data_IF_100524720716
#
_entry.id   IF_100524720716
#
_cell.length_a   1.000
_cell.length_b   1.000
_cell.length_c   1.000
_cell.angle_alpha   90.00
_cell.angle_beta   90.00
_cell.angle_gamma   90.00
#
_symmetry.space_group_name_H-M   'P 1'
#
loop_
_entity.id
_entity.type
_entity.pdbx_description
1 polymer ?
#
# COMPACT_ATOMS: atom_id res chain seq x y z
N UNK A 1 12.21 41.80 2.53
CA UNK A 1 13.22 41.00 2.96
C UNK A 1 12.75 40.08 3.39
N UNK A 2 12.89 39.38 2.64
CA UNK A 2 12.38 37.55 3.23
C UNK A 2 13.48 36.88 3.52
N UNK A 3 13.62 35.67 4.74
CA UNK A 3 14.42 34.93 4.86
C UNK A 3 14.94 33.83 4.47
N UNK A 4 16.38 34.00 4.00
CA UNK A 4 17.08 32.31 3.25
C UNK A 4 17.41 31.22 4.32
N UNK A 5 16.23 31.04 5.54
CA UNK A 5 17.28 30.41 6.43
C UNK A 5 17.09 28.47 6.14
N UNK A 6 15.91 28.35 5.19
CA UNK A 6 15.13 26.95 5.27
C UNK A 6 16.29 25.70 4.47
N UNK A 7 16.89 26.41 3.39
CA UNK A 7 17.95 25.87 2.44
C UNK A 7 18.84 24.95 2.85
N UNK A 8 19.79 25.43 4.19
CA UNK A 8 20.83 24.97 4.32
C UNK A 8 20.26 23.73 5.14
N UNK A 9 19.12 23.68 5.89
CA UNK A 9 18.76 22.86 6.76
C UNK A 9 17.75 21.80 6.13
N UNK A 10 17.51 21.82 4.78
CA UNK A 10 16.97 20.69 3.65
C UNK A 10 18.26 20.06 3.08
N UNK A 11 19.29 21.00 2.43
CA UNK A 11 20.40 20.42 2.23
C UNK A 11 21.00 19.57 3.10
N UNK A 12 21.58 20.19 4.42
CA UNK A 12 21.92 19.30 5.66
C UNK A 12 20.74 17.83 5.45
N UNK A 13 19.70 17.92 5.82
CA UNK A 13 18.90 16.68 6.41
C UNK A 13 18.67 15.53 4.37
N UNK A 14 19.19 16.07 3.17
CA UNK A 14 18.92 15.86 2.09
C UNK A 14 20.73 15.06 2.32
N UNK A 15 21.74 15.62 2.70
CA UNK A 15 23.02 15.22 2.65
C UNK A 15 22.92 14.25 3.85
N UNK A 16 22.53 14.08 4.81
CA UNK A 16 22.71 13.62 5.85
C UNK A 16 21.60 11.66 5.03
N UNK A 17 20.70 11.75 4.36
CA UNK A 17 20.00 10.76 3.62
C UNK A 17 20.39 9.79 2.57
N UNK A 18 21.60 11.70 2.00
CA UNK A 18 22.26 10.40 0.99
C UNK A 18 23.68 9.75 1.14
N UNK A 19 23.75 9.96 2.64
CA UNK A 19 25.33 10.03 3.18
C UNK A 19 24.54 8.66 4.04
N UNK A 20 23.94 8.31 4.40
CA UNK A 20 23.17 7.05 5.13
C UNK A 20 22.45 5.89 4.35
N UNK A 21 22.39 6.45 3.27
CA UNK A 21 21.81 5.61 2.24
C UNK A 21 22.78 4.89 1.44
N UNK A 22 24.40 5.68 1.47
CA UNK A 22 25.49 5.13 0.54
C UNK A 22 26.16 3.90 1.70
N UNK A 23 26.38 4.80 3.21
CA UNK A 23 26.67 3.95 3.98
C UNK A 23 25.96 2.29 4.03
N UNK A 24 24.38 2.43 4.35
CA UNK A 24 23.77 1.06 4.31
C UNK A 24 23.60 0.47 2.77
N UNK A 25 24.15 1.26 1.80
CA UNK A 25 24.85 0.77 0.51
C UNK A 25 25.77 0.02 0.22
N UNK A 26 26.95 0.12 1.11
CA UNK A 26 27.92 -0.17 1.15
C UNK A 26 28.19 -1.30 2.31
N UNK A 27 27.55 -0.66 3.94
CA UNK A 27 27.49 -1.56 4.59
C UNK A 27 26.90 -3.33 3.74
N UNK A 28 25.95 -3.34 3.14
CA UNK A 28 25.28 -4.28 2.15
C UNK A 28 25.88 -4.89 1.38
N UNK A 29 27.40 -4.25 0.89
CA UNK A 29 28.38 -4.34 -0.18
C UNK A 29 29.34 -5.54 1.12
N UNK A 30 29.72 -4.98 2.34
CA UNK A 30 30.97 -5.88 2.79
C UNK A 30 30.59 -6.66 4.01
N UNK A 31 29.26 -6.55 4.33
CA UNK A 31 29.05 -8.12 5.08
C UNK A 31 28.85 -9.17 4.07
N UNK A 32 30.09 -10.08 4.56
CA UNK A 32 29.70 -11.21 3.46
C UNK A 32 28.23 -12.23 3.97
N UNK A 33 28.10 -12.41 3.16
CA UNK A 33 26.92 -13.89 3.07
C UNK A 33 26.64 -14.54 3.74
N UNK A 34 27.58 -14.33 4.93
CA UNK A 34 26.95 -15.70 5.91
C UNK A 34 25.72 -15.95 6.22
N UNK A 35 25.22 -17.36 5.98
CA UNK A 35 23.99 -17.69 5.78
C UNK A 35 23.15 -17.37 6.31
N UNK A 36 21.91 -16.65 5.52
CA UNK A 36 20.70 -16.00 6.42
C UNK A 36 20.01 -17.13 7.45
N UNK A 37 19.52 -16.88 8.55
CA UNK A 37 19.67 -17.34 9.21
C UNK A 37 18.28 -18.06 9.20
N UNK A 38 17.99 -19.28 9.38
CA UNK A 38 16.78 -20.71 9.42
C UNK A 38 16.05 -19.84 10.56
N UNK A 39 14.59 -20.18 9.39
CA UNK A 39 13.52 -19.97 10.17
C UNK A 39 13.76 -20.20 11.64
N UNK A 40 12.51 -19.61 12.46
CA UNK A 40 12.58 -20.54 13.73
C UNK A 40 11.06 -20.13 14.40
N UNK A 41 10.59 -20.97 15.43
CA UNK A 41 9.62 -20.85 15.91
C UNK A 41 9.14 -19.90 16.91
N UNK A 42 8.45 -19.54 17.23
CA UNK A 42 7.22 -18.63 18.09
C UNK A 42 8.20 -19.26 19.77
N UNK A 43 8.12 -20.40 19.40
CA UNK A 43 8.02 -21.16 21.19
C UNK A 43 9.63 -21.67 21.10
N UNK A 44 10.43 -21.77 19.88
CA UNK A 44 12.04 -21.80 20.22
C UNK A 44 12.64 -20.04 20.65
N UNK A 45 11.93 -19.13 20.40
CA UNK A 45 11.90 -17.88 20.67
C UNK A 45 11.76 -17.55 21.82
N UNK A 46 10.49 -18.12 22.73
CA UNK A 46 9.90 -17.79 23.92
C UNK A 46 10.59 -19.05 24.56
N UNK A 47 11.17 -20.12 23.98
CA UNK A 47 11.83 -21.04 25.07
C UNK A 47 13.37 -20.72 25.51
N UNK A 48 14.02 -19.78 24.10
CA UNK A 48 14.70 -19.08 24.93
C UNK A 48 15.22 -17.79 25.69
N UNK A 49 13.58 -17.07 25.62
CA UNK A 49 13.15 -16.01 26.55
C UNK A 49 13.00 -16.39 27.64
N UNK A 50 12.97 -17.62 28.24
CA UNK A 50 12.06 -18.25 29.65
C UNK A 50 13.87 -18.42 30.48
N UNK A 51 14.46 -19.38 29.95
CA UNK A 51 15.61 -19.55 31.30
C UNK A 51 17.23 -19.27 30.29
N UNK A 52 17.15 -18.23 29.23
CA UNK A 52 18.76 -18.53 28.74
C UNK A 52 18.97 -17.35 29.84
N UNK A 53 21.11 -17.23 30.20
CA UNK A 53 21.63 -16.37 30.69
C UNK A 53 21.23 -15.06 30.29
N UNK A 54 21.82 -13.86 31.03
CA UNK A 54 20.88 -12.77 30.04
C UNK A 54 22.77 -12.38 29.10
N UNK A 55 22.10 -11.36 28.40
CA UNK A 55 23.49 -11.40 27.75
C UNK A 55 24.63 -10.37 28.26
N UNK A 56 25.76 -11.05 28.22
CA UNK A 56 26.92 -9.91 29.01
C UNK A 56 27.78 -8.89 28.26
N UNK A 57 27.34 -8.97 27.07
CA UNK A 57 28.05 -8.37 26.18
C UNK A 57 27.77 -6.56 26.46
N UNK A 58 28.51 -5.82 25.89
CA UNK A 58 28.50 -4.49 25.94
C UNK A 58 27.64 -3.56 24.92
N UNK A 59 26.35 -3.31 25.17
CA UNK A 59 25.39 -2.56 24.28
C UNK A 59 26.08 -1.40 23.52
N UNK A 60 26.36 -1.84 21.91
CA UNK A 60 27.41 -1.23 21.11
C UNK A 60 27.15 0.36 20.92
N UNK A 61 25.11 0.31 21.45
CA UNK A 61 24.68 1.58 20.58
C UNK A 61 24.03 2.38 21.93
N UNK A 62 24.21 1.89 22.94
CA UNK A 62 23.12 2.44 24.66
C UNK A 62 23.92 2.10 25.79
N UNK A 63 24.24 3.28 26.82
CA UNK A 63 24.75 3.26 27.66
C UNK A 63 24.56 2.33 28.40
N UNK A 64 25.20 1.41 29.31
CA UNK A 64 24.96 -0.09 29.99
C UNK A 64 23.74 0.13 30.84
N UNK A 65 24.02 1.30 32.04
CA UNK A 65 22.42 1.93 32.76
C UNK A 65 20.94 2.05 31.58
N UNK A 66 21.41 1.71 30.52
CA UNK A 66 19.95 1.96 29.61
C UNK A 66 19.56 1.01 28.72
N UNK A 67 20.60 -0.33 28.83
CA UNK A 67 20.61 -1.18 27.75
C UNK A 67 19.17 -2.09 28.28
N UNK A 68 18.42 -2.44 27.05
CA UNK A 68 17.44 -3.55 27.31
C UNK A 68 17.40 -4.49 28.01
N UNK A 69 17.49 -5.35 28.70
CA UNK A 69 17.09 -6.73 29.15
C UNK A 69 17.55 -7.45 27.46
N UNK A 70 17.94 -8.58 27.61
CA UNK A 70 18.75 -8.88 26.77
C UNK A 70 18.99 -10.50 26.34
N UNK A 71 18.78 -11.27 25.71
CA UNK A 71 19.06 -12.94 25.50
C UNK A 71 19.64 -12.90 23.89
N UNK A 72 20.91 -13.92 24.02
CA UNK A 72 21.04 -14.62 23.12
C UNK A 72 20.06 -15.48 22.08
N UNK A 73 19.67 -14.58 21.01
CA UNK A 73 19.19 -15.90 20.04
C UNK A 73 19.61 -16.13 18.78
N UNK A 74 20.27 -16.77 18.56
CA UNK A 74 21.03 -17.05 16.51
C UNK A 74 20.46 -16.97 16.07
N UNK A 75 18.57 -17.35 15.93
CA UNK A 75 18.30 -16.89 15.07
C UNK A 75 17.72 -16.31 14.28
N UNK A 76 17.41 -14.84 15.39
CA UNK A 76 17.63 -13.36 15.12
C UNK A 76 18.78 -12.95 15.11
N UNK A 77 20.02 -13.55 14.81
CA UNK A 77 21.43 -13.16 14.57
C UNK A 77 22.10 -12.51 15.28
N UNK A 78 21.67 -12.04 16.79
CA UNK A 78 22.55 -11.16 17.37
C UNK A 78 21.28 -11.50 18.68
N UNK A 79 21.85 -10.64 20.20
CA UNK A 79 20.63 -10.83 21.17
C UNK A 79 19.90 -9.94 20.87
N UNK A 80 18.65 -9.89 21.79
CA UNK A 80 17.10 -9.96 21.55
C UNK A 80 16.58 -9.30 22.72
N UNK A 81 15.86 -8.12 22.85
CA UNK A 81 15.19 -7.86 23.95
C UNK A 81 14.22 -8.84 24.34
N UNK A 82 13.83 -9.31 25.99
CA UNK A 82 12.84 -10.25 26.59
C UNK A 82 11.35 -9.70 26.13
N UNK A 83 11.34 -7.90 26.74
CA UNK A 83 10.38 -7.37 26.24
C UNK A 83 9.58 -7.38 25.06
N UNK A 84 10.81 -6.98 23.65
CA UNK A 84 10.29 -6.92 22.63
C UNK A 84 9.79 -8.48 21.94
N UNK A 85 10.23 -9.53 22.68
CA UNK A 85 9.62 -10.82 22.15
C UNK A 85 8.26 -10.86 22.67
N UNK A 86 7.98 -10.18 24.01
CA UNK A 86 6.63 -10.03 24.61
C UNK A 86 5.71 -9.53 23.61
N UNK A 87 5.97 -8.73 23.73
CA UNK A 87 5.22 -7.72 22.59
C UNK A 87 4.50 -8.76 21.40
N UNK A 88 5.79 -8.79 20.78
CA UNK A 88 5.11 -9.52 19.57
C UNK A 88 4.56 -11.05 19.86
N UNK A 89 4.76 -11.45 20.90
CA UNK A 89 4.12 -12.65 21.33
C UNK A 89 2.30 -11.94 21.16
N UNK A 90 2.03 -10.29 21.83
CA UNK A 90 0.93 -9.79 21.80
C UNK A 90 0.30 -9.63 20.93
N UNK A 91 0.97 -9.04 19.73
CA UNK A 91 0.69 -8.68 18.59
C UNK A 91 0.14 -9.95 17.74
N UNK A 92 0.78 -11.47 18.00
CA UNK A 92 0.75 -12.79 18.28
C UNK A 92 -0.22 -13.53 18.60
N UNK A 93 -1.63 -12.80 19.90
CA UNK A 93 -1.83 -13.21 20.64
C UNK A 93 -2.80 -14.35 20.45
N UNK A 94 -3.17 -14.15 18.80
CA UNK A 94 -4.09 -15.49 18.28
C UNK A 94 -3.35 -16.18 18.24
N UNK A 95 -2.19 -16.74 17.88
CA UNK A 95 -1.04 -17.42 17.40
C UNK A 95 -0.68 -18.43 18.21
N UNK A 96 0.56 -19.33 17.74
CA UNK A 96 0.32 -20.35 18.53
C UNK A 96 2.07 -20.41 19.22
N UNK A 97 2.46 -21.15 20.01
CA UNK A 97 3.76 -21.48 20.13
C UNK A 97 4.78 -22.44 19.01
N UNK A 98 3.55 -22.84 18.22
CA UNK A 98 4.42 -23.44 17.04
C UNK A 98 4.68 -22.15 16.20
N UNK A 99 4.22 -21.12 15.46
CA UNK A 99 4.41 -20.35 14.93
C UNK A 99 5.56 -20.05 14.78
N UNK A 100 5.98 -20.14 13.02
CA UNK A 100 7.34 -19.45 12.59
C UNK A 100 7.09 -18.11 12.65
N UNK A 101 8.53 -17.68 12.36
CA UNK A 101 9.31 -16.41 12.72
C UNK A 101 10.21 -16.36 11.29
N UNK A 102 10.46 -15.57 10.16
CA UNK A 102 11.62 -15.60 9.76
C UNK A 102 12.47 -13.77 9.96
N UNK A 103 13.44 -13.73 9.97
CA UNK A 103 14.07 -12.67 10.11
C UNK A 103 14.37 -11.80 8.39
N UNK A 104 13.63 -11.25 8.34
CA UNK A 104 13.48 -10.50 6.93
C UNK A 104 14.95 -9.47 6.81
N UNK A 105 15.02 -8.76 7.63
CA UNK A 105 16.43 -7.75 7.70
C UNK A 105 16.25 -7.56 9.41
N UNK A 106 18.25 -7.50 9.38
CA UNK A 106 18.53 -6.49 11.08
C UNK A 106 19.44 -5.53 10.27
N UNK A 107 19.56 -4.74 11.18
CA UNK A 107 19.70 -3.56 10.92
C UNK A 107 21.44 -3.24 12.41
N UNK A 108 21.76 -4.22 12.61
CA UNK A 108 22.30 -4.65 13.56
C UNK A 108 21.94 -4.78 14.91
N UNK A 109 22.64 -3.91 15.79
CA UNK A 109 21.87 -3.83 16.92
C UNK A 109 20.79 -2.59 17.16
N UNK A 110 20.20 -1.89 16.05
CA UNK A 110 19.04 -0.87 16.17
C UNK A 110 17.81 -1.67 15.76
N UNK A 111 17.55 -2.58 14.87
CA UNK A 111 16.55 -3.08 14.56
C UNK A 111 16.46 -4.17 13.99
N UNK A 112 15.02 -5.22 13.88
CA UNK A 112 15.21 -6.14 12.63
C UNK A 112 13.78 -6.09 12.71
N UNK A 113 13.56 -6.62 11.15
CA UNK A 113 11.74 -7.33 10.93
C UNK A 113 11.98 -8.83 10.62
N UNK A 114 10.93 -9.14 11.78
CA UNK A 114 10.60 -10.52 11.92
C UNK A 114 9.00 -10.56 10.87
N UNK A 115 8.72 -11.37 9.86
CA UNK A 115 7.77 -11.37 9.13
C UNK A 115 6.74 -12.54 10.01
N UNK A 116 5.71 -12.09 10.43
CA UNK A 116 4.88 -13.50 10.66
C UNK A 116 3.55 -13.61 10.43
N UNK A 117 2.87 -14.61 9.50
CA UNK A 117 1.36 -14.34 9.72
C UNK A 117 0.94 -13.43 8.47
N UNK A 118 2.13 -13.12 7.74
CA UNK A 118 1.68 -11.74 6.45
C UNK A 118 1.51 -10.79 7.33
N UNK A 119 1.93 -10.31 8.25
CA UNK A 119 2.04 -9.36 9.29
C UNK A 119 3.84 -9.35 9.27
N UNK A 120 4.50 -7.89 9.03
CA UNK A 120 6.04 -8.04 9.29
C UNK A 120 6.58 -7.29 10.48
N UNK A 121 6.69 -7.72 11.92
CA UNK A 121 6.64 -6.88 12.91
C UNK A 121 8.05 -6.58 12.92
N UNK A 122 8.45 -5.22 12.76
CA UNK A 122 10.00 -4.48 12.99
C UNK A 122 10.01 -4.34 14.39
N UNK A 123 11.05 -5.25 14.94
CA UNK A 123 11.15 -5.38 16.77
C UNK A 123 12.65 -4.58 16.32
N UNK A 124 12.64 -3.54 17.65
CA UNK A 124 13.64 -2.75 17.96
C UNK A 124 14.42 -3.05 19.11
N UNK A 125 15.93 -3.02 18.49
CA UNK A 125 16.90 -3.33 19.50
C UNK A 125 17.57 -2.96 20.25
N UNK A 126 17.57 -1.75 20.69
CA UNK A 126 18.25 -0.97 21.53
C UNK A 126 16.92 -0.08 22.44
N UNK A 127 16.26 -1.18 22.91
CA UNK A 127 14.73 -0.70 23.24
C UNK A 127 14.02 -1.47 24.11
N UNK A 128 13.49 -1.40 25.02
CA UNK A 128 12.23 -2.16 25.63
C UNK A 128 11.22 -2.56 25.05
N UNK A 129 10.35 -3.20 25.05
CA UNK A 129 8.91 -3.37 24.53
C UNK A 129 8.71 -2.37 23.16
N UNK A 130 9.39 -3.00 22.10
CA UNK A 130 9.34 -2.72 20.32
C UNK A 130 8.56 -4.09 19.62
N UNK A 131 7.40 -4.18 19.45
CA UNK A 131 7.20 -4.91 17.98
C UNK A 131 6.04 -4.15 17.09
N UNK A 132 5.85 -4.04 16.11
CA UNK A 132 5.33 -3.36 15.00
C UNK A 132 5.45 -3.65 13.97
N UNK A 133 3.97 -3.82 12.81
CA UNK A 133 3.66 -4.57 11.42
C UNK A 133 4.22 -3.77 10.44
N UNK A 134 5.27 -3.72 9.82
CA UNK A 134 5.57 -2.92 8.43
C UNK A 134 4.56 -4.03 7.47
N UNK A 135 4.73 -3.33 5.81
CA UNK A 135 3.77 -2.87 4.98
C UNK A 135 3.67 -4.29 4.09
N UNK A 136 2.73 -5.30 4.02
CA UNK A 136 2.70 -6.66 3.73
C UNK A 136 4.00 -6.99 2.31
N UNK A 137 4.07 -5.53 1.67
CA UNK A 137 5.24 -5.25 0.71
C UNK A 137 6.87 -5.51 1.54
N UNK A 138 7.26 -6.75 1.51
CA UNK A 138 8.04 -6.80 1.53
C UNK A 138 9.45 -5.72 1.35
N UNK A 139 10.64 -5.41 2.01
CA UNK A 139 11.14 -4.75 1.65
C UNK A 139 10.96 -3.34 1.11
N UNK A 140 9.23 -3.16 1.51
CA UNK A 140 9.07 -1.62 1.70
C UNK A 140 8.86 -1.20 3.23
N UNK A 141 9.44 -0.33 3.61
CA UNK A 141 9.24 -0.10 4.93
C UNK A 141 7.83 0.42 5.60
N UNK A 142 6.80 0.04 5.24
CA UNK A 142 5.79 1.06 5.37
C UNK A 142 4.71 -0.10 6.30
N UNK A 143 3.25 -0.15 7.05
CA UNK A 143 2.84 -0.67 7.52
C UNK A 143 1.40 -1.47 6.97
N UNK A 144 0.79 -2.75 7.59
CA UNK A 144 -0.13 -3.13 6.80
C UNK A 144 -1.34 -4.32 7.58
N UNK A 145 -1.93 -3.59 8.69
CA UNK A 145 -2.70 -4.77 9.37
C UNK A 145 -3.53 -6.05 9.39
N UNK A 146 -4.49 -5.34 8.55
CA UNK A 146 -5.30 -6.65 7.64
C UNK A 146 -5.50 -6.74 6.57
N UNK A 147 -6.86 -7.85 5.93
CA UNK A 147 -7.51 -7.77 4.76
C UNK A 147 -8.81 -7.13 5.24
N UNK A 148 -9.06 -7.12 6.53
CA UNK A 148 -10.44 -6.45 6.87
C UNK A 148 -9.81 -5.50 7.56
N UNK A 149 -8.17 -5.05 7.46
CA UNK A 149 -8.31 -3.55 7.07
C UNK A 149 -7.27 -2.89 5.87
N UNK A 150 -7.11 -1.31 5.69
CA UNK A 150 -6.59 -1.39 4.36
C UNK A 150 -5.01 -0.60 4.15
N UNK A 151 -4.21 -1.57 4.10
CA UNK A 151 -2.64 -0.96 4.58
C UNK A 151 -1.85 -1.24 4.00
N UNK A 152 -2.50 -1.20 2.81
CA UNK A 152 -1.18 -1.45 1.28
C UNK A 152 -0.71 -0.10 1.37
N UNK A 153 0.61 -0.05 0.57
CA UNK A 153 0.42 1.87 -0.01
C UNK A 153 0.13 2.02 -0.92
N UNK A 154 -1.04 3.14 -0.68
CA UNK A 154 -2.21 3.40 -1.69
C UNK A 154 -1.15 3.25 -3.12
N UNK A 155 -1.02 4.30 -3.49
CA UNK A 155 -0.30 4.31 -5.01
C UNK A 155 0.44 3.27 -5.50
N UNK A 156 0.77 2.11 -5.35
CA UNK A 156 1.66 0.94 -5.82
C UNK A 156 0.14 -0.17 -5.60
N UNK A 157 0.53 -0.62 -4.48
CA UNK A 157 -0.40 -2.02 -3.38
C UNK A 157 -1.85 -2.08 -3.39
N UNK A 158 -2.66 -0.96 -3.51
CA UNK A 158 -3.68 -1.08 -3.62
C UNK A 158 -4.43 -0.35 -4.93
N UNK A 159 -3.63 1.01 -5.39
CA UNK A 159 -3.99 1.03 -6.68
C UNK A 159 -4.03 -0.02 -7.93
N UNK A 160 -3.04 -1.00 -7.60
CA UNK A 160 -2.89 -2.02 -8.48
C UNK A 160 -3.68 -2.72 -8.00
N UNK A 161 -4.52 -3.10 -6.83
CA UNK A 161 -5.56 -3.97 -6.86
C UNK A 161 -7.06 -3.94 -7.94
N UNK A 162 -7.36 -5.27 -8.34
CA UNK A 162 -8.44 -5.16 -9.14
C UNK A 162 -9.80 -4.50 -8.70
N UNK A 163 -10.79 -4.46 -10.08
CA UNK A 163 -11.88 -3.65 -9.98
C UNK A 163 -13.01 -4.95 -8.39
N UNK A 164 -12.92 -6.04 -8.47
CA UNK A 164 -13.27 -6.86 -7.51
C UNK A 164 -12.47 -6.94 -6.43
N UNK A 165 -11.33 -6.80 -5.91
CA UNK A 165 -10.72 -7.09 -4.53
C UNK A 165 -11.13 -5.44 -4.15
N UNK A 166 -11.13 -4.73 -4.91
CA UNK A 166 -11.70 -3.30 -4.20
C UNK A 166 -13.25 -3.52 -3.80
N UNK A 167 -14.22 -3.71 -4.64
CA UNK A 167 -15.26 -4.37 -3.80
C UNK A 167 -15.28 -5.31 -2.27
N UNK A 168 -14.69 -6.25 -2.77
CA UNK A 168 -14.51 -7.39 -1.54
C UNK A 168 -13.96 -6.78 -0.28
N UNK A 169 -12.49 -5.95 -0.39
CA UNK A 169 -12.08 -5.01 0.41
C UNK A 169 -13.20 -4.06 0.88
N UNK A 170 -13.90 -3.63 -0.06
CA UNK A 170 -15.02 -2.53 0.62
C UNK A 170 -15.83 -2.96 1.85
N UNK A 171 -16.82 -4.44 1.07
CA UNK A 171 -17.68 -5.15 1.92
C UNK A 171 -17.16 -5.59 2.93
N UNK A 172 -16.33 -6.24 3.32
CA UNK A 172 -15.13 -6.43 4.35
C UNK A 172 -15.53 -5.55 5.53
N UNK A 173 -14.66 -4.01 4.95
CA UNK A 173 -14.62 -2.94 5.46
C UNK A 173 -16.00 -2.35 6.10
N UNK A 174 -16.93 -2.57 5.54
CA UNK A 174 -18.26 -1.69 5.30
C UNK A 174 -19.35 -2.85 6.44
N UNK A 175 -18.73 -3.68 6.32
CA UNK A 175 -19.26 -4.90 7.57
C UNK A 175 -19.03 -4.65 8.74
N UNK A 176 -17.40 -4.54 8.87
CA UNK A 176 -16.60 -4.51 10.02
C UNK A 176 -16.86 -3.35 10.96
N UNK A 177 -17.60 -2.11 9.94
CA UNK A 177 -18.37 -0.84 10.45
C UNK A 177 -19.29 -0.85 10.85
N UNK A 178 -20.29 -1.11 9.97
CA UNK A 178 -21.69 -1.80 10.30
C UNK A 178 -21.76 -2.61 11.70
N UNK A 179 -20.98 -3.90 11.71
CA UNK A 179 -21.13 -4.32 13.12
C UNK A 179 -20.68 -3.73 14.05
N UNK A 180 -19.33 -2.67 14.24
CA UNK A 180 -19.36 -1.52 15.03
C UNK A 180 -20.11 -0.94 15.59
N UNK A 181 -21.27 -0.45 14.99
CA UNK A 181 -22.59 0.77 15.32
C UNK A 181 -23.51 0.26 15.13
N UNK A 182 -24.27 -0.84 14.65
CA UNK A 182 -25.43 -1.24 14.46
C UNK A 182 -25.98 -1.97 15.71
N UNK A 183 -25.33 -1.85 16.88
CA UNK A 183 -25.85 -2.17 18.30
C UNK A 183 -26.36 -0.74 18.64
N UNK A 184 -26.12 0.23 18.22
CA UNK A 184 -26.52 1.69 18.89
C UNK A 184 -26.94 2.73 17.52
N UNK A 185 -26.64 2.91 16.77
CA UNK A 185 -26.87 4.19 15.53
C UNK A 185 -26.40 3.50 13.76
N UNK A 186 -27.06 2.90 13.31
CA UNK A 186 -27.37 2.60 12.16
C UNK A 186 -26.57 3.47 11.04
N UNK A 187 -27.29 5.22 11.80
CA UNK A 187 -26.74 6.06 10.47
C UNK A 187 -25.35 6.74 11.21
N UNK A 188 -24.89 6.18 12.10
CA UNK A 188 -23.62 7.03 12.52
C UNK A 188 -22.47 5.95 11.90
N UNK A 189 -22.52 5.02 11.39
CA UNK A 189 -21.76 4.20 10.58
C UNK A 189 -20.82 5.40 9.84
N UNK A 190 -19.04 4.83 10.01
CA UNK A 190 -18.70 5.93 9.60
C UNK A 190 -17.24 5.23 8.37
N UNK A 191 -17.47 5.05 7.42
CA UNK A 191 -16.39 4.04 6.22
C UNK A 191 -15.17 5.13 6.01
N UNK A 192 -14.84 6.38 6.76
CA UNK A 192 -13.08 6.48 7.09
C UNK A 192 -12.22 6.59 5.77
N UNK A 193 -11.06 6.74 6.53
CA UNK A 193 -10.22 6.88 5.13
C UNK A 193 -9.70 5.34 4.54
N UNK A 194 -9.65 4.60 5.07
CA UNK A 194 -10.02 3.16 4.47
C UNK A 194 -10.87 3.08 2.98
N UNK A 195 -12.13 3.34 3.74
CA UNK A 195 -12.96 3.56 2.30
C UNK A 195 -12.14 4.69 1.09
N UNK A 196 -11.92 6.23 1.85
CA UNK A 196 -11.68 6.56 0.77
C UNK A 196 -10.17 6.44 -0.02
N UNK A 197 -9.10 5.21 0.80
CA UNK A 197 -8.07 4.54 0.04
C UNK A 197 -8.56 3.56 -1.00
N UNK A 198 -9.66 2.86 -0.68
CA UNK A 198 -10.43 2.06 -1.93
C UNK A 198 -10.97 3.14 -3.13
N UNK A 199 -11.57 4.14 -2.54
CA UNK A 199 -12.27 4.57 -3.33
C UNK A 199 -11.27 5.64 -4.72
N UNK A 200 -9.54 5.88 -4.01
CA UNK A 200 -8.63 6.50 -5.00
C UNK A 200 -7.98 5.33 -5.38
N UNK A 201 -7.84 4.54 -4.93
CA UNK A 201 -7.63 2.89 -5.59
C UNK A 201 -8.57 2.98 -6.92
N UNK A 202 -9.61 2.63 -6.58
CA UNK A 202 -10.50 2.18 -7.65
C UNK A 202 -10.63 3.48 -8.50
N UNK A 203 -10.20 4.59 -8.05
CA UNK A 203 -10.51 5.03 -9.29
C UNK A 203 -9.41 5.18 -9.97
N UNK A 204 -7.94 4.43 -9.56
CA UNK A 204 -6.65 4.48 -10.95
C UNK A 204 -6.93 3.05 -11.42
N UNK A 205 -7.65 2.47 -11.62
CA UNK A 205 -8.88 1.25 -12.26
C UNK A 205 -9.61 1.71 -13.20
N UNK A 206 -10.69 2.74 -12.90
CA UNK A 206 -11.66 2.75 -13.36
C UNK A 206 -12.90 2.06 -12.29
N UNK A 207 -12.70 1.70 -11.62
CA UNK A 207 -13.53 0.87 -10.55
C UNK A 207 -14.05 1.45 -9.51
N UNK A 208 -14.30 2.66 -9.94
CA UNK A 208 -14.65 3.62 -8.67
C UNK A 208 -16.57 3.54 -8.33
N UNK A 209 -17.13 3.13 -9.15
CA UNK A 209 -18.39 2.37 -8.92
C UNK A 209 -18.86 1.77 -7.92
N UNK A 210 -18.45 0.49 -8.40
CA UNK A 210 -19.28 -1.11 -8.44
C UNK A 210 -18.07 -0.88 -6.55
N UNK A 211 -17.07 -0.25 -6.35
CA UNK A 211 -16.16 -0.01 -5.13
C UNK A 211 -17.07 0.89 -4.08
N UNK A 212 -17.54 1.81 -4.67
CA UNK A 212 -18.51 2.75 -4.11
C UNK A 212 -19.64 2.17 -3.83
N UNK A 213 -20.45 1.78 -4.44
CA UNK A 213 -21.33 0.75 -4.27
C UNK A 213 -21.49 -0.03 -3.12
N UNK A 214 -20.44 -1.31 -3.23
CA UNK A 214 -20.35 -2.18 -2.54
C UNK A 214 -20.15 -1.82 -1.02
N UNK A 215 -19.35 -0.51 -0.75
CA UNK A 215 -18.27 0.31 0.67
C UNK A 215 -19.94 0.57 1.61
N UNK A 216 -20.79 1.13 0.28
CA UNK A 216 -22.17 1.58 0.67
C UNK A 216 -23.55 0.51 1.29
N UNK A 217 -23.40 -0.21 0.41
CA UNK A 217 -24.64 -1.32 1.14
C UNK A 217 -23.97 -2.18 2.08
N UNK A 218 -22.59 -2.40 2.23
CA UNK A 218 -22.26 -3.21 2.95
C UNK A 218 -21.99 -2.37 4.57
N UNK A 219 -22.42 -1.43 4.86
CA UNK A 219 -21.90 -0.27 5.97
C UNK A 219 -23.55 0.20 6.56
N UNK A 220 -24.53 0.20 5.46
CA UNK A 220 -25.69 0.73 5.66
C UNK A 220 -26.99 -0.22 5.31
N UNK A 221 -26.83 -1.16 4.78
CA UNK A 221 -27.65 -1.79 4.16
C UNK A 221 -28.17 -1.57 2.70
N UNK A 222 -28.68 -2.56 1.91
CA UNK A 222 -28.92 -2.23 0.42
C UNK A 222 -30.16 -1.03 0.69
N UNK A 223 -29.96 0.23 -0.47
CA UNK A 223 -31.24 1.43 -0.43
C UNK A 223 -32.39 0.97 -0.40
N UNK A 224 -32.87 -0.48 -1.12
CA UNK A 224 -34.02 -0.96 -1.30
C UNK A 224 -34.83 -1.77 -0.02
N UNK A 225 -33.67 -2.15 0.47
CA UNK A 225 -33.96 -2.63 2.25
C UNK A 225 -33.72 -1.74 3.89
N UNK A 226 -33.36 -0.37 3.38
CA UNK A 226 -33.43 0.30 4.83
C UNK A 226 -35.18 0.83 5.18
N UNK A 227 -35.84 0.87 4.26
CA UNK A 227 -37.09 0.77 5.00
C UNK A 227 -37.92 0.05 5.23
N UNK A 228 -37.36 -1.43 5.05
CA UNK A 228 -37.04 -2.69 5.49
C UNK A 228 -36.44 -3.44 7.06
N UNK A 229 -35.72 -3.04 6.67
CA UNK A 229 -34.99 -2.95 8.22
C UNK A 229 -34.81 -2.01 8.88
N UNK A 230 -35.33 -1.00 8.98
CA UNK A 230 -35.15 0.37 9.63
C UNK A 230 -36.27 0.45 9.60
N UNK A 231 -37.24 1.53 10.54
CA UNK A 231 -38.82 1.70 10.91
C UNK A 231 -38.61 2.94 11.52
N UNK A 232 -39.46 4.08 10.00
CA UNK A 232 -40.07 5.38 10.57
C UNK A 232 -39.05 6.80 10.27
N UNK A 233 -38.45 7.21 11.58
CA UNK A 233 -37.05 8.70 11.79
C UNK A 233 -36.17 7.79 11.45
N UNK A 234 -35.44 6.31 11.79
CA UNK A 234 -34.34 5.81 11.69
C UNK A 234 -34.10 5.70 9.90
N UNK A 235 -35.06 5.04 9.86
CA UNK A 235 -34.61 5.01 8.26
C UNK A 235 -34.56 6.08 7.78
N UNK A 236 -34.97 7.45 7.09
CA UNK A 236 -34.84 8.75 7.17
C UNK A 236 -33.56 8.79 7.44
N UNK A 237 -33.31 8.77 8.70
CA UNK A 237 -31.61 9.00 9.14
C UNK A 237 -30.66 7.81 8.46
N UNK A 238 -30.95 6.91 8.22
CA UNK A 238 -30.22 5.63 7.76
C UNK A 238 -30.17 6.19 6.06
N UNK A 239 -31.10 6.23 5.55
CA UNK A 239 -30.91 7.15 4.08
C UNK A 239 -29.79 8.35 3.77
N UNK A 240 -30.24 9.49 5.05
CA UNK A 240 -29.39 11.15 4.88
C UNK A 240 -28.18 10.45 5.20
N UNK A 241 -27.39 9.66 5.60
CA UNK A 241 -26.33 8.91 6.06
C UNK A 241 -26.22 8.87 5.14
N UNK A 242 -26.41 7.58 4.09
CA UNK A 242 -26.16 6.79 3.03
C UNK A 242 -25.83 7.77 1.74
N UNK A 243 -27.03 8.95 1.60
CA UNK A 243 -26.53 10.31 0.55
C UNK A 243 -25.11 11.10 1.03
N UNK A 244 -25.07 11.19 2.26
CA UNK A 244 -24.00 11.98 3.21
C UNK A 244 -22.98 11.31 2.67
N UNK A 245 -22.77 10.29 2.66
CA UNK A 245 -21.41 9.34 2.24
C UNK A 245 -20.86 9.10 1.22
N UNK A 246 -22.48 8.54 0.36
CA UNK A 246 -21.73 8.95 -1.48
C UNK A 246 -21.49 9.92 -1.97
N UNK A 247 -22.08 11.03 -1.46
CA UNK A 247 -21.58 12.58 -1.82
C UNK A 247 -20.23 12.43 -1.51
N UNK A 248 -20.01 11.95 -0.03
CA UNK A 248 -18.52 12.29 0.42
C UNK A 248 -16.96 11.75 -0.81
N UNK A 249 -17.55 10.39 -0.74
CA UNK A 249 -16.82 9.20 -1.55
C UNK A 249 -16.80 9.87 -3.52
N UNK A 250 -17.69 10.35 -3.74
CA UNK A 250 -17.85 10.73 -4.99
C UNK A 250 -16.60 12.17 -4.80
N UNK A 251 -16.70 12.98 -3.73
CA UNK A 251 -15.51 14.14 -3.77
C UNK A 251 -14.39 13.44 -3.57
N UNK A 252 -13.83 12.44 -2.95
CA UNK A 252 -12.83 11.67 -2.90
C UNK A 252 -12.48 11.00 -4.55
N UNK A 253 -13.20 10.72 -5.14
CA UNK A 253 -13.24 10.11 -6.50
C UNK A 253 -12.54 11.38 -7.59
N UNK A 254 -13.73 12.34 -7.62
CA UNK A 254 -13.19 13.41 -8.24
C UNK A 254 -11.78 14.01 -7.79
N UNK A 255 -11.37 13.77 -6.62
CA UNK A 255 -10.06 14.23 -6.34
C UNK A 255 -9.01 13.61 -6.69
N UNK A 256 -8.85 11.82 -6.67
CA UNK A 256 -8.22 11.19 -7.13
C UNK A 256 -7.92 10.91 -8.24
N UNK A 257 -8.89 11.32 -9.25
CA UNK A 257 -9.07 11.61 -10.82
C UNK A 257 -8.15 12.48 -11.12
N UNK A 258 -8.28 14.07 -10.77
CA UNK A 258 -7.80 14.93 -11.14
C UNK A 258 -6.29 14.67 -10.00
N UNK A 259 -5.88 14.39 -9.58
CA UNK A 259 -4.90 13.73 -9.07
C UNK A 259 -4.31 13.17 -10.37
N UNK A 260 -4.09 12.08 -10.81
CA UNK A 260 -3.69 10.78 -11.55
C UNK A 260 -3.56 11.78 -13.65
N UNK A 261 -4.33 12.33 -13.59
CA UNK A 261 -4.89 13.18 -14.63
C UNK A 261 -3.54 14.38 -15.06
N UNK A 262 -3.17 15.06 -13.51
CA UNK A 262 -2.49 15.97 -13.33
C UNK A 262 -0.76 14.93 -13.68
N UNK A 263 -0.51 13.69 -12.95
CA UNK A 263 0.74 13.49 -12.93
C UNK A 263 0.66 12.79 -14.91
N UNK A 264 -0.25 12.15 -15.13
CA UNK A 264 0.15 11.96 -16.47
C UNK A 264 0.07 13.21 -17.30
N UNK A 265 0.78 14.35 -16.69
CA UNK A 265 0.49 15.61 -17.58
C UNK A 265 -0.52 16.01 -18.34
N UNK A 266 -1.55 15.63 -18.17
CA UNK A 266 -3.21 16.06 -18.95
C UNK A 266 -2.65 15.07 -20.51
N UNK A 267 -2.03 14.32 -20.89
CA UNK A 267 -2.02 13.54 -21.81
C UNK A 267 -1.81 12.11 -21.72
N UNK A 268 -2.46 11.04 -22.22
CA UNK A 268 -2.59 9.72 -22.43
C UNK A 268 -0.80 9.13 -23.23
N UNK A 269 -1.23 8.10 -22.75
CA UNK A 269 0.00 7.61 -23.45
C UNK A 269 -0.11 7.76 -25.01
N UNK A 270 -1.05 7.30 -25.24
CA UNK A 270 -1.32 7.69 -27.08
C UNK A 270 -0.48 8.89 -27.51
N UNK A 271 -0.89 10.13 -26.78
CA UNK A 271 -0.45 11.37 -26.83
C UNK A 271 -1.81 12.35 -27.08
N UNK A 272 -3.34 11.30 -27.14
CA UNK A 272 -4.13 12.40 -26.93
C UNK A 272 -4.50 13.38 -25.95
N UNK A 273 -5.07 14.60 -25.46
CA UNK A 273 -5.24 14.79 -24.27
C UNK A 273 -6.19 14.28 -23.28
N UNK A 274 -6.08 14.25 -22.25
CA UNK A 274 -7.14 13.68 -21.35
C UNK A 274 -8.53 14.50 -21.20
N UNK A 275 -9.76 14.18 -21.63
CA UNK A 275 -10.92 14.05 -21.53
C UNK A 275 -11.23 14.27 -19.82
N UNK A 276 -11.83 15.63 -19.58
CA UNK A 276 -12.19 15.32 -17.55
C UNK A 276 -13.78 14.40 -18.07
N UNK A 277 -14.44 13.66 -18.62
CA UNK A 277 -15.55 13.23 -19.01
C UNK A 277 -15.47 11.60 -19.85
N UNK A 278 -14.70 11.34 -19.68
CA UNK A 278 -14.55 9.71 -20.03
C UNK A 278 -14.95 9.14 -19.14
N UNK A 279 -16.12 8.44 -19.27
CA UNK A 279 -17.38 7.63 -18.50
C UNK A 279 -16.40 6.69 -17.52
N UNK A 280 -17.21 6.09 -16.46
CA UNK A 280 -16.70 6.08 -15.05
C UNK A 280 -16.12 4.17 -15.31
N UNK A 281 -15.72 3.78 -16.12
CA UNK A 281 -15.17 2.44 -16.09
C UNK A 281 -13.68 2.35 -17.30
N UNK A 282 -13.29 3.90 -17.55
CA UNK A 282 -11.52 4.01 -18.03
C UNK A 282 -10.55 4.96 -16.70
N UNK A 283 -9.73 3.97 -16.66
CA UNK A 283 -8.74 5.20 -15.70
C UNK A 283 -8.03 6.19 -15.78
N UNK A 284 -7.79 7.29 -15.29
CA UNK A 284 -8.08 8.77 -15.30
C UNK A 284 -6.50 8.86 -16.23
N UNK A 285 -6.13 8.40 -16.07
CA UNK A 285 -4.48 7.94 -16.98
C UNK A 285 -4.61 7.63 -18.26
N UNK A 286 -5.73 7.19 -19.05
CA UNK A 286 -6.20 7.27 -20.58
C UNK A 286 -7.45 7.42 -20.92
N UNK A 287 -7.34 7.78 -22.39
CA UNK A 287 -8.12 9.11 -22.84
C UNK A 287 -9.45 8.07 -23.82
N UNK A 288 -9.47 6.60 -23.10
CA UNK A 288 -9.70 5.64 -23.83
C UNK A 288 -10.26 4.07 -23.01
N UNK A 289 -10.90 3.47 -23.13
CA UNK A 289 -10.84 1.80 -22.62
C UNK A 289 -9.85 1.27 -23.80
N UNK A 290 -9.78 1.33 -25.05
CA UNK A 290 -8.55 0.98 -25.75
C UNK A 290 -7.48 1.29 -25.34
N UNK A 291 -6.98 2.41 -24.80
CA UNK A 291 -5.64 3.32 -24.78
C UNK A 291 -5.22 2.42 -23.35
N UNK A 292 -6.72 1.56 -22.25
CA UNK A 292 -6.28 1.53 -21.00
C UNK A 292 -5.93 -0.23 -21.21
N UNK A 293 -6.42 -1.04 -22.41
CA UNK A 293 -6.52 -1.91 -22.56
C UNK A 293 -5.40 -1.81 -23.46
N UNK A 294 -4.15 -1.19 -23.92
CA UNK A 294 -3.35 -1.15 -24.99
C UNK A 294 -1.96 -1.82 -24.18
N UNK A 295 -2.20 -0.88 -22.77
CA UNK A 295 -0.98 -1.13 -21.61
C UNK A 295 0.12 0.17 -22.29
N UNK A 296 1.10 -0.27 -21.22
CA UNK A 296 2.70 0.14 -21.51
C UNK A 296 3.42 -0.69 -22.54
N UNK A 297 3.24 -0.88 -23.59
CA UNK A 297 3.51 -1.59 -24.91
C UNK A 297 4.81 -1.04 -25.23
N UNK A 298 5.86 -1.94 -24.92
CA UNK A 298 7.24 -1.28 -25.14
C UNK A 298 7.06 -0.83 -26.95
N UNK A 299 7.01 0.09 -27.39
CA UNK A 299 7.23 0.75 -28.79
C UNK A 299 8.97 0.51 -28.85
N UNK A 300 9.54 -1.01 -28.99
CA UNK A 300 10.90 -0.74 -30.10
C UNK A 300 11.12 0.25 -31.27
N UNK A 301 11.61 1.14 -31.38
CA UNK A 301 11.85 2.45 -32.23
C UNK A 301 11.00 3.66 -31.93
N UNK A 302 11.89 3.93 -30.67
CA UNK A 302 12.66 5.38 -30.42
C UNK A 302 12.91 5.51 -29.00
N UNK A 303 14.41 5.19 -28.68
CA UNK A 303 15.15 5.57 -27.51
C UNK A 303 13.80 5.76 -26.01
N UNK A 304 14.80 5.00 -25.12
CA UNK A 304 13.90 5.26 -23.81
C UNK A 304 14.87 6.30 -22.93
N UNK A 305 14.07 7.37 -22.42
CA UNK A 305 14.66 8.16 -21.69
C UNK A 305 14.85 7.83 -20.18
N UNK A 306 16.23 7.14 -20.21
CA UNK A 306 16.52 6.82 -19.23
C UNK A 306 17.47 8.33 -18.51
N UNK A 307 17.19 8.32 -17.13
CA UNK A 307 17.08 9.57 -16.66
C UNK A 307 18.35 9.76 -15.72
N UNK A 308 20.03 9.59 -16.53
CA UNK A 308 20.86 9.34 -16.19
C UNK A 308 22.33 10.56 -16.34
N UNK A 309 22.09 11.03 -15.74
CA UNK A 309 23.92 12.55 -15.86
C UNK A 309 23.79 13.01 -17.31
N UNK A 310 24.46 14.39 -16.37
CA UNK A 310 26.10 14.88 -17.14
C UNK A 310 25.66 16.03 -18.63
N UNK A 311 26.03 17.05 -17.87
CA UNK A 311 26.04 18.42 -18.75
C UNK A 311 27.42 17.94 -19.97
N UNK A 312 27.44 18.41 -20.90
CA UNK A 312 28.84 19.01 -21.61
C UNK A 312 28.07 19.67 -22.67
N UNK A 313 28.84 20.71 -22.99
CA UNK A 313 28.34 21.85 -24.24
C UNK A 313 28.62 21.13 -25.57
N UNK A 314 28.26 22.08 -26.54
CA UNK A 314 27.93 21.76 -28.03
C UNK A 314 29.28 22.14 -28.62
N UNK A 315 29.49 21.55 -30.27
CA UNK A 315 30.43 21.94 -31.11
C UNK A 315 29.79 21.28 -32.64
N UNK A 316 29.60 22.06 -33.62
CA UNK A 316 29.11 22.53 -35.10
C UNK A 316 29.47 21.27 -35.54
N UNK A 317 28.32 21.35 -37.07
CA UNK A 317 29.49 21.08 -38.26
C UNK A 317 29.30 19.28 -38.54
N UNK A 318 28.39 19.12 -39.95
CA UNK A 318 27.73 20.17 -40.92
C UNK A 318 26.44 19.19 -41.73
N UNK A 319 25.75 19.39 -43.04
CA UNK A 319 25.51 18.81 -43.57
C UNK A 319 24.74 17.03 -44.27
N UNK A 320 23.66 17.04 -44.27
CA UNK A 320 22.44 17.46 -45.40
C UNK A 320 22.12 16.21 -46.41
N UNK A 321 20.97 16.74 -46.63
CA UNK A 321 20.19 15.97 -47.59
C UNK A 321 18.84 15.30 -47.00
N UNK A 322 17.49 16.05 -47.48
CA UNK A 322 16.84 15.54 -48.60
C UNK A 322 16.15 13.77 -48.71
N UNK A 323 15.13 13.15 -48.09
CA UNK A 323 13.83 13.63 -47.87
C UNK A 323 12.99 13.03 -47.98
N UNK A 324 11.65 13.48 -48.01
CA UNK A 324 10.37 12.59 -48.56
C UNK A 324 9.73 11.13 -47.89
N UNK A 325 9.01 10.85 -47.17
CA UNK A 325 7.55 11.68 -47.03
C UNK A 325 6.14 10.85 -46.83
N UNK A 326 5.12 11.04 -46.36
CA UNK A 326 3.86 10.93 -46.07
C UNK A 326 4.05 9.41 -45.32
N UNK A 327 3.12 9.23 -43.70
CA UNK A 327 1.30 9.28 -44.08
C UNK A 327 0.75 7.92 -43.74
N UNK A 328 0.23 7.61 -43.16
CA UNK A 328 -0.44 7.52 -42.15
C UNK A 328 -2.24 6.58 -42.78
N UNK A 329 -3.17 6.76 -43.06
CA UNK A 329 -3.75 6.49 -41.18
C UNK A 329 -4.91 5.32 -40.87
N UNK A 330 -5.36 5.44 -40.03
CA UNK A 330 -6.77 4.47 -38.99
C UNK A 330 -6.49 3.34 -39.35
N UNK A 331 -7.18 1.96 -38.03
CA UNK A 331 -8.40 2.38 -37.70
C UNK A 331 -9.76 1.61 -38.18
N UNK A 332 -10.14 0.55 -37.60
CA UNK A 332 -11.04 0.70 -36.10
C UNK A 332 -11.24 -0.93 -35.92
N UNK A 333 -12.01 -1.08 -34.34
CA UNK A 333 -12.89 -1.59 -34.23
C UNK A 333 -14.14 -1.81 -34.82
N UNK A 334 -15.05 -3.07 -34.50
CA UNK A 334 -15.45 -3.65 -33.63
C UNK A 334 -16.17 -5.33 -33.23
N UNK A 335 -16.69 -5.07 -31.69
CA UNK A 335 -18.13 -5.88 -31.31
C UNK A 335 -18.15 -7.42 -31.37
N UNK A 336 -18.22 -7.52 -30.31
CA UNK A 336 -19.18 -8.37 -29.26
C UNK A 336 -20.16 -9.68 -29.92
N UNK A 337 -20.07 -10.81 -28.57
CA UNK A 337 -20.82 -12.03 -28.58
C UNK A 337 -20.90 -12.70 -27.30
N UNK A 338 -21.85 -12.13 -26.71
CA UNK A 338 -22.47 -13.41 -25.71
C UNK A 338 -23.49 -14.22 -25.97
N UNK A 339 -23.74 -15.29 -25.82
CA UNK A 339 -24.17 -15.74 -24.78
C UNK A 339 -23.72 -17.12 -24.23
N UNK A 340 -24.05 -17.29 -22.99
CA UNK A 340 -25.72 -17.45 -22.17
C UNK A 340 -25.71 -18.08 -20.42
N UNK A 341 -26.10 -18.35 -19.74
CA UNK A 341 -27.39 -19.32 -19.67
C UNK A 341 -26.58 -20.49 -18.92
N UNK A 342 -26.99 -21.62 -17.80
CA UNK A 342 -28.41 -21.10 -16.69
C UNK A 342 -28.31 -22.34 -16.14
N UNK A 343 -28.90 -22.02 -15.15
CA UNK A 343 -29.79 -22.73 -13.50
C UNK A 343 -28.63 -23.59 -13.14
N UNK A 344 -29.14 -24.36 -12.25
CA UNK A 344 -30.61 -24.54 -11.13
C UNK A 344 -30.18 -24.93 -9.61
N UNK A 345 -30.86 -25.12 -8.59
CA UNK A 345 -31.56 -25.77 -7.56
C UNK A 345 -30.73 -26.27 -6.46
N UNK A 346 -31.08 -26.60 -5.60
CA UNK A 346 -32.50 -27.17 -4.86
C UNK A 346 -32.43 -26.73 -3.32
N UNK A 347 -33.26 -26.93 -2.79
CA UNK A 347 -33.55 -27.10 -1.01
C UNK A 347 -32.99 -26.88 0.22
N UNK A 348 -33.84 -26.64 1.51
CA UNK A 348 -35.18 -27.44 1.19
C UNK A 348 -35.86 -26.45 2.37
#
# INVERSE_FOLDING_TARGET
>A
MPRHQNTAAQCARQAQRDTGGKYTAELRKTTPAEGQPGPFTLGKLLTACGPSPDWTGQHPVVDPEQAPEMFDFTPLGEPVPYSTVMLLLGLLAPASRSTELELESRNGFHSLIVACCGRRFEMVLTQDDYATERCRVPGCDSGPVSAHSIPYCVHRHLAERPEDELVEMARAWGHSQREEFSAGDPAAVALGKEGDRLIAAAVAQGACFPVKTALIEAAYDEPEMVDVVYCGEQAVHVHYAMDTENFRLERVARAAHRRIQKLASGRCACGAALQIGTGPKVPPQFCSAACAAAGPQTRGGSAPVICGKARTVPTLVTRGGRGFGRARPAGRRPRRGRPGRSSTSAGA
#
